data_IF_944651540701
#
_entry.id   IF_944651540701
#
_cell.length_a   1.000
_cell.length_b   1.000
_cell.length_c   1.000
_cell.angle_alpha   90.00
_cell.angle_beta   90.00
_cell.angle_gamma   90.00
#
_symmetry.space_group_name_H-M   'P 1'
#
loop_
_entity.id
_entity.type
_entity.pdbx_description
1 polymer ?
#
# COMPACT_ATOMS: atom_id res chain seq x y z
N UNK A 1 16.92 2.86 2.40
CA UNK A 1 15.79 2.48 1.95
C UNK A 1 15.96 3.35 0.40
N UNK A 2 16.68 2.51 -0.83
CA UNK A 2 16.66 2.35 -2.12
C UNK A 2 15.73 2.14 -3.03
N UNK A 3 14.87 1.26 -2.51
CA UNK A 3 13.47 0.99 -3.03
C UNK A 3 12.28 1.96 -3.65
N UNK A 4 11.80 1.72 -4.48
CA UNK A 4 10.89 2.24 -4.76
C UNK A 4 9.75 1.97 -4.45
N UNK A 5 8.79 3.11 -4.61
CA UNK A 5 6.97 2.56 -4.60
C UNK A 5 6.48 1.51 -5.77
N UNK A 6 6.70 1.52 -6.45
CA UNK A 6 6.65 0.52 -7.80
C UNK A 6 6.74 -1.02 -7.00
N UNK A 7 8.43 -1.39 -6.94
CA UNK A 7 8.90 -2.18 -6.31
C UNK A 7 8.45 -3.27 -4.98
N UNK A 8 7.97 -1.98 -4.17
CA UNK A 8 6.84 -3.10 -2.65
C UNK A 8 5.71 -3.32 -3.72
N UNK A 9 5.31 -2.16 -4.38
CA UNK A 9 3.64 -2.96 -5.03
C UNK A 9 3.31 -3.92 -5.75
N UNK A 10 4.34 -4.20 -6.32
CA UNK A 10 4.75 -5.50 -7.46
C UNK A 10 4.81 -6.61 -6.41
N UNK A 11 5.56 -6.01 -5.30
CA UNK A 11 5.73 -7.12 -4.26
C UNK A 11 4.80 -8.02 -3.44
N UNK A 12 4.34 -7.25 -3.10
CA UNK A 12 2.48 -7.14 -1.98
C UNK A 12 1.86 -7.90 -3.67
N UNK A 13 1.28 -7.50 -4.54
CA UNK A 13 0.02 -7.53 -5.66
C UNK A 13 0.79 -9.07 -6.05
N UNK A 14 2.14 -9.58 -6.08
CA UNK A 14 2.19 -11.14 -6.07
C UNK A 14 1.85 -11.68 -4.97
N UNK A 15 2.38 -11.37 -3.41
CA UNK A 15 1.89 -11.81 -2.48
C UNK A 15 0.55 -12.52 -1.84
N UNK A 16 -0.22 -11.33 -3.02
CA UNK A 16 -1.79 -11.64 -2.59
C UNK A 16 -2.35 -12.03 -3.71
N UNK A 17 -1.49 -12.54 -4.47
CA UNK A 17 -2.12 -13.22 -6.34
C UNK A 17 -3.09 -12.51 -6.83
N UNK A 18 -2.77 -11.09 -6.46
CA UNK A 18 -4.02 -10.26 -7.68
C UNK A 18 -4.16 -10.23 -8.69
N UNK A 19 -5.22 -10.41 -9.62
CA UNK A 19 -5.43 -10.59 -10.90
C UNK A 19 -5.72 -8.87 -11.40
N UNK A 20 -6.24 -8.00 -10.49
CA UNK A 20 -6.16 -6.61 -11.35
C UNK A 20 -5.14 -5.61 -10.56
N UNK A 21 -3.98 -5.92 -10.09
CA UNK A 21 -3.33 -4.54 -9.24
C UNK A 21 -3.71 -3.27 -9.53
N UNK A 22 -4.18 -3.01 -11.02
CA UNK A 22 -3.71 -1.71 -11.55
C UNK A 22 -5.06 -0.72 -10.72
N UNK A 23 -6.18 -1.43 -9.75
CA UNK A 23 -7.19 -0.89 -9.20
C UNK A 23 -6.68 -0.15 -8.00
N UNK A 24 -5.51 -0.65 -7.18
CA UNK A 24 -4.68 -0.51 -6.31
C UNK A 24 -3.61 0.31 -6.35
N UNK A 25 -3.71 0.81 -5.25
CA UNK A 25 -2.51 1.63 -4.69
C UNK A 25 -1.83 1.98 -3.46
N UNK A 26 -0.52 2.14 -3.39
CA UNK A 26 0.13 2.14 -2.07
C UNK A 26 -0.20 3.35 -1.76
N UNK A 27 -0.75 3.94 -0.53
CA UNK A 27 -1.21 5.40 0.60
C UNK A 27 -0.38 5.07 2.25
N UNK A 28 -0.30 6.42 2.44
CA UNK A 28 0.26 6.73 3.81
C UNK A 28 -0.96 7.32 4.32
N UNK A 29 -0.98 7.49 5.98
CA UNK A 29 -2.06 8.26 6.57
C UNK A 29 -1.27 9.23 7.06
N UNK A 30 -2.34 10.83 6.93
CA UNK A 30 -1.39 11.95 6.96
C UNK A 30 -2.02 12.08 8.76
N UNK A 31 -1.21 13.30 8.99
CA UNK A 31 -1.42 13.59 10.26
C UNK A 31 -3.64 14.00 10.76
N UNK A 32 -3.91 14.35 9.29
CA UNK A 32 -5.48 14.52 9.22
C UNK A 32 -6.38 13.53 9.12
N UNK A 33 -5.65 12.44 9.29
CA UNK A 33 -6.47 10.93 9.22
C UNK A 33 -6.71 10.47 7.54
N UNK A 34 -6.21 11.57 6.68
CA UNK A 34 -6.20 10.90 5.54
C UNK A 34 -5.41 10.32 4.80
N UNK A 35 -6.17 9.46 3.86
CA UNK A 35 -5.03 9.13 3.01
C UNK A 35 -4.53 9.32 1.79
N UNK A 36 -3.00 9.44 1.45
CA UNK A 36 -2.53 10.34 0.19
C UNK A 36 -2.19 8.76 -0.28
N UNK A 37 -1.69 8.56 -1.83
CA UNK A 37 -1.55 7.91 -2.57
C UNK A 37 0.07 8.06 -2.61
N UNK A 38 0.57 7.13 -3.13
CA UNK A 38 2.74 7.31 -3.22
C UNK A 38 2.63 7.44 -4.63
N UNK A 39 3.68 8.01 -5.34
CA UNK A 39 4.39 8.40 -6.26
C UNK A 39 4.70 7.59 -6.88
N UNK A 40 4.69 6.14 -7.64
CA UNK A 40 4.96 5.09 -8.14
C UNK A 40 6.92 4.92 -8.38
N UNK A 41 6.74 5.98 -8.63
CA UNK A 41 8.45 6.37 -9.62
C UNK A 41 9.21 6.88 -8.39
N UNK A 42 8.65 7.34 -7.19
CA UNK A 42 9.53 8.09 -5.76
C UNK A 42 9.85 6.52 -5.59
N UNK A 43 10.90 7.18 -4.34
CA UNK A 43 11.50 6.12 -3.51
C UNK A 43 10.50 6.43 -1.95
N UNK A 44 10.68 5.51 -1.53
CA UNK A 44 9.68 5.49 -0.24
C UNK A 44 10.59 5.98 0.79
N UNK A 45 11.74 6.15 0.84
CA UNK A 45 12.82 7.26 1.44
C UNK A 45 12.18 8.58 1.75
N UNK A 46 11.14 8.97 0.60
CA UNK A 46 10.60 9.77 0.40
C UNK A 46 9.38 10.55 1.58
N UNK A 47 8.78 9.64 1.58
CA UNK A 47 7.71 9.57 2.66
C UNK A 47 7.70 9.21 3.82
N UNK A 48 8.40 8.40 4.04
CA UNK A 48 9.05 7.93 5.41
C UNK A 48 9.74 8.78 6.80
N UNK A 49 9.50 8.54 8.04
CA UNK A 49 10.11 9.40 9.09
C UNK A 49 11.42 9.61 8.94
N UNK A 50 12.28 10.39 9.22
CA UNK A 50 13.63 10.05 8.95
C UNK A 50 14.66 9.54 9.87
N UNK A 51 13.88 8.81 10.76
CA UNK A 51 14.16 8.35 12.18
C UNK A 51 14.57 6.56 11.54
N UNK A 52 13.72 6.46 10.47
CA UNK A 52 13.69 4.97 9.58
C UNK A 52 15.13 4.65 9.14
N UNK A 53 15.63 5.63 8.89
CA UNK A 53 17.17 5.51 8.19
C UNK A 53 18.23 5.05 9.21
N UNK A 54 17.41 5.40 10.05
CA UNK A 54 18.93 4.93 11.87
C UNK A 54 18.54 3.80 12.58
N UNK A 55 16.80 3.49 12.12
CA UNK A 55 17.17 2.51 13.72
C UNK A 55 17.21 1.16 12.50
N UNK A 56 17.69 0.10 12.91
CA UNK A 56 18.28 -0.77 12.43
C UNK A 56 16.70 -2.33 12.03
N UNK A 57 16.09 -2.11 12.62
CA UNK A 57 14.62 -2.87 13.07
C UNK A 57 13.67 -2.18 12.51
N UNK A 58 13.23 -1.05 12.10
CA UNK A 58 12.24 -0.32 11.30
C UNK A 58 11.01 -0.26 12.55
N UNK A 59 11.41 -0.57 14.13
CA UNK A 59 10.36 -0.04 14.49
C UNK A 59 10.96 0.92 15.81
N UNK A 60 9.45 1.61 16.18
CA UNK A 60 10.06 2.53 17.36
C UNK A 60 10.48 1.75 18.86
N UNK A 61 10.29 2.38 19.80
CA UNK A 61 10.50 2.04 21.21
C UNK A 61 9.53 1.22 21.89
N UNK A 62 8.13 1.29 21.31
CA UNK A 62 7.19 0.88 21.75
C UNK A 62 6.89 -0.41 21.04
N UNK A 63 7.90 -0.66 19.75
CA UNK A 63 7.38 -1.80 19.04
C UNK A 63 6.90 -1.39 17.58
N UNK A 64 6.53 -0.47 17.83
CA UNK A 64 5.57 -0.23 16.51
C UNK A 64 6.42 0.15 15.71
N UNK A 65 5.67 -0.74 14.03
CA UNK A 65 6.15 -0.17 12.41
C UNK A 65 6.50 1.37 13.04
N UNK A 66 7.92 1.91 12.40
CA UNK A 66 8.42 3.27 11.96
C UNK A 66 7.51 4.07 10.90
N UNK A 67 6.91 3.02 9.91
CA UNK A 67 6.42 3.88 9.00
C UNK A 67 5.63 2.79 8.14
N UNK A 68 4.20 3.16 7.93
CA UNK A 68 3.04 2.39 7.66
C UNK A 68 2.34 3.00 6.19
N UNK A 69 2.44 1.82 5.29
CA UNK A 69 1.97 1.71 4.09
C UNK A 69 0.74 0.71 4.20
N UNK A 70 -0.31 1.34 3.26
CA UNK A 70 -1.69 1.07 3.30
C UNK A 70 -2.25 0.70 1.81
N UNK A 71 -2.55 -0.67 1.78
CA UNK A 71 -2.70 -0.76 0.55
C UNK A 71 -4.25 -0.76 0.00
N UNK A 72 -4.39 -0.13 -0.87
CA UNK A 72 -6.35 0.56 -0.92
C UNK A 72 -6.70 0.46 -2.28
N UNK A 73 -7.82 0.39 -2.73
CA UNK A 73 -8.07 0.58 -4.06
C UNK A 73 -8.08 1.69 -4.45
N UNK A 74 -7.51 2.66 -5.49
CA UNK A 74 -7.40 3.84 -6.00
C UNK A 74 -7.97 3.67 -7.02
N UNK A 75 -8.69 2.90 -8.31
CA UNK A 75 -9.56 3.56 -8.88
C UNK A 75 -10.58 3.00 -8.90
N UNK A 76 -11.78 3.63 -9.19
CA UNK A 76 -12.99 2.52 -9.17
C UNK A 76 -13.43 2.42 -10.64
N UNK A 77 -13.69 1.35 -11.32
CA UNK A 77 -14.29 0.65 -12.84
C UNK A 77 -15.84 0.44 -12.42
N UNK A 78 -16.43 1.82 -13.55
CA UNK A 78 -18.02 1.61 -13.84
C UNK A 78 -18.23 0.24 -14.10
N UNK A 79 -17.98 -0.85 -15.54
CA UNK A 79 -18.05 -1.66 -15.58
C UNK A 79 -18.63 -2.69 -14.84
N UNK A 80 -19.45 -3.42 -14.18
CA UNK A 80 -19.82 -4.61 -13.59
C UNK A 80 -19.39 -6.01 -14.26
N UNK A 81 -18.80 -6.05 -15.60
CA UNK A 81 -18.34 -6.66 -16.18
C UNK A 81 -17.05 -7.21 -16.04
N UNK A 82 -16.14 -6.51 -15.24
CA UNK A 82 -14.87 -6.96 -15.24
C UNK A 82 -15.38 -7.28 -13.20
N UNK A 83 -16.12 -6.99 -12.44
CA UNK A 83 -16.28 -6.99 -11.07
C UNK A 83 -16.70 -8.21 -10.63
N UNK A 84 -16.89 -9.49 -11.69
CA UNK A 84 -17.64 -10.55 -11.09
C UNK A 84 -16.66 -11.31 -10.88
N UNK A 85 -15.57 -11.31 -11.03
CA UNK A 85 -14.28 -12.01 -10.12
C UNK A 85 -14.08 -11.45 -9.40
N UNK A 86 -13.67 -10.05 -9.10
CA UNK A 86 -13.54 -9.10 -8.66
C UNK A 86 -14.01 -8.92 -6.85
N UNK A 87 -15.61 -9.28 -7.25
CA UNK A 87 -16.28 -8.99 -5.80
C UNK A 87 -16.29 -10.29 -4.88
N UNK A 88 -15.54 -11.36 -5.46
CA UNK A 88 -14.98 -12.22 -4.44
C UNK A 88 -14.01 -12.35 -3.80
N UNK A 89 -13.51 -11.56 -4.27
CA UNK A 89 -11.98 -11.88 -4.15
C UNK A 89 -11.30 -10.87 -2.98
N UNK A 90 -12.15 -8.99 -3.79
CA UNK A 90 -11.62 -7.90 -3.04
C UNK A 90 -13.01 -7.95 -1.90
N UNK A 91 -14.42 -8.38 -1.65
CA UNK A 91 -15.12 -8.45 -0.86
C UNK A 91 -13.86 -9.03 0.87
N UNK A 92 -13.53 -10.33 0.03
CA UNK A 92 -12.96 -11.38 0.96
C UNK A 92 -11.66 -10.08 1.69
N UNK A 93 -10.41 -9.54 0.72
CA UNK A 93 -9.83 -8.85 1.04
C UNK A 93 -10.25 -7.57 1.94
N UNK A 94 -11.31 -7.25 1.49
CA UNK A 94 -12.03 -5.74 2.45
C UNK A 94 -12.62 -6.36 4.00
N UNK A 95 -13.33 -7.41 3.63
CA UNK A 95 -13.36 -7.74 5.08
C UNK A 95 -12.35 -8.06 6.26
N UNK A 96 -11.05 -8.54 5.51
CA UNK A 96 -10.22 -9.27 6.15
C UNK A 96 -9.37 -8.40 7.13
N UNK A 97 -9.42 -6.77 6.49
CA UNK A 97 -8.74 -5.26 6.94
C UNK A 97 -9.69 -4.70 7.88
#
# INVERSE_FOLDING_TARGET
>A
VKAKVCELFVQISKFLNLLEPELFGLAIKSSENTFIFLDPLEKLSKYAPKTWKTQNNGMDNDGLPLFNVFFRVQFYVDSYLFIRYIHCKLIVIIDFF
#
